data_IF_454841634052
#
_entry.id   IF_454841634052
#
_cell.length_a   1.000
_cell.length_b   1.000
_cell.length_c   1.000
_cell.angle_alpha   90.00
_cell.angle_beta   90.00
_cell.angle_gamma   90.00
#
_symmetry.space_group_name_H-M   'P 1'
#
loop_
_entity.id
_entity.type
_entity.pdbx_description
1 polymer ?
#
# COMPACT_ATOMS: atom_id res chain seq x y z
N UNK A 1 -56.65 -4.22 9.23
CA UNK A 1 -56.78 -2.99 9.26
C UNK A 1 -55.65 -1.94 8.87
N UNK A 2 -55.22 -2.00 7.48
CA UNK A 2 -55.10 -0.70 6.52
C UNK A 2 -54.63 0.57 7.13
N UNK A 3 -53.50 1.54 6.52
CA UNK A 3 -53.24 1.42 4.98
C UNK A 3 -51.50 1.43 5.46
N UNK A 4 -50.22 1.14 4.33
CA UNK A 4 -50.55 0.97 2.86
C UNK A 4 -50.63 2.98 2.34
N UNK A 5 -49.32 2.91 1.68
CA UNK A 5 -49.08 4.34 0.57
C UNK A 5 -48.26 5.18 0.98
N UNK A 6 -47.52 6.14 -0.02
CA UNK A 6 -46.43 5.61 -0.84
C UNK A 6 -45.41 6.50 -0.96
N UNK A 7 -44.90 5.91 -1.57
CA UNK A 7 -43.43 6.51 -3.02
C UNK A 7 -43.19 7.75 -2.96
N UNK A 8 -42.15 8.56 -3.74
CA UNK A 8 -41.53 9.21 -4.96
C UNK A 8 -40.05 8.72 -5.21
N UNK A 9 -40.32 7.94 -6.12
CA UNK A 9 -38.47 7.88 -7.05
C UNK A 9 -39.14 8.37 -8.26
N UNK A 10 -38.20 9.66 -8.23
CA UNK A 10 -38.75 10.10 -10.18
C UNK A 10 -37.38 9.92 -10.97
N UNK A 11 -37.79 9.37 -11.92
CA UNK A 11 -37.12 8.95 -13.36
C UNK A 11 -35.96 9.43 -13.76
N UNK A 12 -35.00 9.22 -14.34
CA UNK A 12 -34.25 9.33 -16.15
C UNK A 12 -34.97 10.51 -16.59
N UNK A 13 -33.58 11.12 -17.64
CA UNK A 13 -33.90 11.61 -18.76
C UNK A 13 -32.61 12.63 -18.80
N UNK A 14 -31.56 11.82 -19.96
CA UNK A 14 -31.36 12.08 -21.16
C UNK A 14 -31.22 13.14 -21.43
N UNK A 15 -29.68 13.53 -22.64
CA UNK A 15 -29.18 14.00 -23.39
C UNK A 15 -28.23 14.22 -23.57
N UNK A 16 -27.42 13.77 -25.07
CA UNK A 16 -27.03 14.01 -25.42
C UNK A 16 -26.03 15.17 -26.18
N UNK A 17 -24.64 14.87 -26.89
CA UNK A 17 -23.86 16.18 -28.05
C UNK A 17 -23.07 16.77 -27.53
N UNK A 18 -22.14 16.72 -27.84
CA UNK A 18 -20.93 17.97 -27.93
C UNK A 18 -19.50 17.35 -29.00
N UNK A 19 -19.82 17.18 -29.75
CA UNK A 19 -18.48 17.07 -31.09
C UNK A 19 -18.04 18.52 -31.57
N UNK A 20 -16.78 18.52 -31.48
CA UNK A 20 -15.89 19.61 -32.03
C UNK A 20 -14.13 18.65 -32.58
N UNK A 21 -13.96 18.62 -33.48
CA UNK A 21 -12.43 18.42 -33.56
C UNK A 21 -11.66 20.10 -33.41
N UNK A 22 -10.36 19.45 -33.54
CA UNK A 22 -9.02 20.37 -33.69
C UNK A 22 -7.68 19.33 -34.12
N UNK A 23 -7.46 19.54 -35.12
CA UNK A 23 -6.76 18.85 -36.26
C UNK A 23 -5.71 19.92 -35.89
N UNK A 24 -4.29 20.23 -35.67
CA UNK A 24 -3.52 20.75 -36.40
C UNK A 24 -1.86 20.33 -36.57
N UNK A 25 -1.81 20.29 -37.94
CA UNK A 25 -0.46 19.19 -38.51
C UNK A 25 0.36 20.25 -38.41
N UNK A 26 1.94 20.13 -38.07
CA UNK A 26 3.19 20.15 -38.11
C UNK A 26 4.17 19.23 -37.94
N UNK A 27 4.42 18.65 -38.67
CA UNK A 27 5.26 19.22 -40.19
C UNK A 27 6.80 19.81 -39.85
N UNK A 28 7.97 18.77 -39.97
CA UNK A 28 9.08 18.57 -40.39
C UNK A 28 9.46 17.44 -40.90
N UNK A 29 9.84 17.20 -41.75
CA UNK A 29 10.55 16.17 -42.10
C UNK A 29 12.12 17.20 -41.43
N UNK A 30 12.95 15.95 -41.21
CA UNK A 30 14.34 15.84 -41.65
C UNK A 30 14.86 14.86 -42.16
N UNK A 31 15.57 14.81 -43.15
CA UNK A 31 15.91 13.87 -44.41
C UNK A 31 17.51 13.75 -44.16
N UNK A 32 18.24 12.73 -44.09
CA UNK A 32 19.56 12.65 -44.56
C UNK A 32 20.42 12.60 -43.11
N UNK A 33 21.52 11.65 -43.15
CA UNK A 33 22.60 11.15 -43.90
C UNK A 33 23.01 9.51 -43.44
N UNK A 34 22.65 8.61 -45.06
CA UNK A 34 23.05 7.33 -44.65
C UNK A 34 24.61 7.52 -45.36
N UNK A 35 26.03 7.59 -44.19
CA UNK A 35 27.05 7.36 -44.46
C UNK A 35 27.74 6.14 -44.26
N UNK A 36 27.35 5.10 -45.43
CA UNK A 36 28.66 3.94 -46.09
C UNK A 36 30.19 4.07 -45.46
N UNK A 37 30.94 3.43 -44.75
CA UNK A 37 31.55 2.97 -44.51
C UNK A 37 32.07 1.47 -45.37
N UNK A 38 33.04 1.29 -45.92
CA UNK A 38 33.52 -0.02 -46.30
C UNK A 38 34.31 -0.42 -45.64
N UNK A 39 34.02 -2.48 -45.19
CA UNK A 39 35.11 -3.40 -45.40
C UNK A 39 36.41 -3.23 -44.50
N UNK A 40 36.47 -4.15 -43.65
CA UNK A 40 37.54 -5.03 -42.87
C UNK A 40 36.71 -6.26 -42.77
N UNK A 41 37.23 -7.31 -43.28
CA UNK A 41 37.07 -8.50 -43.31
C UNK A 41 38.70 -8.83 -42.72
N UNK A 42 39.05 -9.18 -41.67
CA UNK A 42 39.88 -10.15 -40.80
C UNK A 42 39.26 -11.14 -40.22
N UNK A 43 39.76 -12.15 -41.02
CA UNK A 43 39.63 -13.61 -40.83
C UNK A 43 40.48 -14.20 -39.38
N UNK A 44 40.09 -14.42 -38.31
CA UNK A 44 40.78 -14.98 -37.33
C UNK A 44 40.53 -16.41 -37.07
N UNK A 45 41.61 -17.21 -36.98
CA UNK A 45 40.98 -18.78 -36.69
C UNK A 45 40.34 -18.99 -36.01
N UNK A 46 39.63 -20.10 -36.37
CA UNK A 46 39.26 -21.09 -35.40
C UNK A 46 40.01 -21.90 -34.37
N UNK A 47 39.76 -21.23 -33.47
CA UNK A 47 40.33 -21.83 -32.08
C UNK A 47 39.47 -23.55 -31.61
N UNK A 48 39.59 -24.55 -31.65
CA UNK A 48 38.32 -25.34 -31.18
C UNK A 48 38.61 -25.62 -29.55
N UNK A 49 37.43 -25.04 -29.52
CA UNK A 49 37.07 -24.73 -27.45
C UNK A 49 36.77 -26.17 -26.97
N UNK A 50 37.12 -26.80 -26.13
CA UNK A 50 37.19 -28.55 -26.13
C UNK A 50 34.87 -28.20 -25.32
N UNK A 51 34.57 -29.43 -25.90
CA UNK A 51 33.38 -30.14 -24.81
C UNK A 51 33.27 -29.75 -23.50
N UNK A 52 32.61 -29.15 -23.28
CA UNK A 52 32.23 -29.34 -21.84
C UNK A 52 30.84 -29.07 -21.27
N UNK A 53 30.46 -30.16 -20.81
CA UNK A 53 29.27 -30.20 -19.91
C UNK A 53 27.86 -30.20 -20.32
N UNK A 54 27.04 -30.81 -21.10
CA UNK A 54 25.91 -30.51 -20.74
C UNK A 54 25.61 -31.45 -19.39
N UNK A 55 25.10 -30.55 -18.63
CA UNK A 55 24.27 -30.59 -17.46
C UNK A 55 24.14 -29.85 -16.02
N UNK A 56 23.95 -28.17 -16.31
CA UNK A 56 24.06 -27.45 -14.93
C UNK A 56 22.74 -26.99 -15.24
N UNK A 57 21.69 -27.61 -14.96
CA UNK A 57 20.18 -27.06 -14.47
C UNK A 57 20.80 -25.38 -13.77
N UNK A 58 20.63 -24.15 -14.18
CA UNK A 58 20.80 -23.20 -13.06
C UNK A 58 19.85 -23.38 -11.75
N UNK A 59 20.33 -23.80 -10.67
CA UNK A 59 19.81 -23.59 -9.03
C UNK A 59 19.52 -22.32 -9.36
N UNK A 60 17.69 -22.08 -8.92
CA UNK A 60 17.11 -20.77 -8.66
C UNK A 60 18.33 -20.28 -7.88
N UNK A 61 18.82 -19.01 -8.15
CA UNK A 61 19.10 -17.88 -6.91
C UNK A 61 18.26 -17.92 -5.71
N UNK A 62 19.27 -18.12 -4.92
CA UNK A 62 18.43 -18.37 -3.73
C UNK A 62 17.38 -16.77 -3.22
N UNK A 63 16.10 -17.33 -3.48
CA UNK A 63 14.96 -16.35 -3.49
C UNK A 63 15.56 -15.33 -2.65
N UNK A 64 15.60 -13.82 -2.40
CA UNK A 64 15.66 -12.92 -1.31
C UNK A 64 14.74 -13.15 -0.15
N UNK A 65 14.79 -13.64 1.12
CA UNK A 65 13.93 -13.95 1.88
C UNK A 65 14.51 -13.21 2.46
N UNK A 66 14.51 -11.80 3.19
CA UNK A 66 14.83 -11.36 4.53
C UNK A 66 14.54 -11.18 5.91
N UNK A 67 14.99 -11.31 6.56
CA UNK A 67 14.77 -11.53 8.11
C UNK A 67 14.33 -10.19 8.12
N UNK A 68 13.15 -9.95 9.16
CA UNK A 68 12.28 -9.27 9.73
C UNK A 68 12.73 -8.26 10.36
N UNK A 69 13.96 -8.61 11.29
CA UNK A 69 14.91 -7.83 12.07
C UNK A 69 16.01 -6.83 11.13
N UNK A 70 15.88 -7.06 9.67
CA UNK A 70 17.06 -6.17 8.73
C UNK A 70 16.78 -5.22 7.85
N UNK A 71 15.09 -5.01 7.72
CA UNK A 71 14.50 -3.74 6.77
C UNK A 71 14.43 -2.69 7.07
N UNK A 72 14.63 -1.66 6.90
CA UNK A 72 14.08 -0.84 7.08
C UNK A 72 12.21 -0.27 6.78
N UNK A 73 11.47 0.31 7.37
CA UNK A 73 10.11 0.02 6.59
C UNK A 73 10.82 1.32 5.44
N UNK A 74 10.03 1.66 4.40
CA UNK A 74 10.58 2.26 3.16
C UNK A 74 10.06 3.58 3.20
N UNK A 75 11.80 4.15 2.37
CA UNK A 75 11.59 6.07 2.32
C UNK A 75 10.10 6.88 1.89
N UNK A 76 10.08 7.98 2.84
CA UNK A 76 8.61 8.46 2.21
C UNK A 76 8.42 8.73 0.62
N UNK A 77 9.73 9.17 0.01
CA UNK A 77 9.22 8.91 -1.96
C UNK A 77 9.19 7.46 -2.20
N UNK A 78 9.98 6.30 -2.00
CA UNK A 78 9.04 5.15 -2.20
C UNK A 78 7.88 4.80 -2.31
N UNK A 79 6.88 5.05 -1.12
CA UNK A 79 5.95 4.91 -0.47
C UNK A 79 4.45 5.77 -1.21
N UNK A 80 5.04 7.00 -1.12
CA UNK A 80 4.31 8.17 -2.47
C UNK A 80 4.44 7.65 -3.59
N UNK A 81 5.70 7.81 -4.47
CA UNK A 81 5.88 7.64 -5.87
C UNK A 81 6.12 6.19 -6.78
N UNK A 82 6.50 5.02 -5.69
CA UNK A 82 6.67 3.51 -6.76
C UNK A 82 5.72 2.90 -6.67
N UNK A 83 5.56 1.50 -7.42
CA UNK A 83 4.73 0.77 -7.00
C UNK A 83 4.29 0.14 -5.91
N UNK A 84 2.82 0.26 -5.42
CA UNK A 84 2.69 -0.40 -3.72
C UNK A 84 3.47 -2.09 -3.75
N UNK A 85 3.84 -2.07 -3.06
CA UNK A 85 4.37 -3.71 -2.34
C UNK A 85 3.80 -3.94 -1.12
N UNK A 86 3.53 -5.21 -1.28
CA UNK A 86 3.09 -5.65 0.29
C UNK A 86 4.20 -6.53 0.94
N UNK A 87 4.59 -6.74 1.92
CA UNK A 87 5.56 -7.85 2.95
C UNK A 87 4.31 -8.67 3.68
N UNK A 88 4.87 -10.19 3.01
CA UNK A 88 4.36 -10.99 3.65
C UNK A 88 5.56 -11.87 4.36
N UNK A 89 4.97 -12.06 5.86
CA UNK A 89 5.89 -12.14 6.80
C UNK A 89 5.67 -13.67 7.35
N UNK A 90 6.14 -14.51 7.23
CA UNK A 90 6.14 -15.73 7.59
C UNK A 90 6.00 -16.01 9.06
N UNK A 91 6.02 -17.57 9.51
CA UNK A 91 6.30 -17.90 10.93
C UNK A 91 7.49 -17.86 11.67
N UNK A 92 8.21 -18.03 10.34
CA UNK A 92 10.12 -17.88 10.60
C UNK A 92 10.39 -16.87 10.72
N UNK A 93 9.75 -15.95 11.27
CA UNK A 93 10.04 -14.33 10.95
C UNK A 93 10.91 -13.72 9.74
N UNK A 94 10.93 -14.72 8.60
CA UNK A 94 11.50 -14.38 7.33
C UNK A 94 9.86 -13.26 6.65
N UNK A 95 10.69 -12.60 5.53
CA UNK A 95 9.98 -11.59 4.60
C UNK A 95 9.71 -11.65 3.36
N UNK A 96 8.81 -11.67 2.40
CA UNK A 96 9.23 -11.49 1.59
C UNK A 96 8.65 -9.84 0.92
N UNK A 97 9.20 -9.25 0.04
CA UNK A 97 8.83 -8.35 -0.76
C UNK A 97 7.77 -8.52 -1.63
N UNK A 98 6.45 -8.46 -2.19
CA UNK A 98 5.58 -8.91 -3.05
C UNK A 98 5.19 -7.54 -3.87
N UNK A 99 4.65 -7.40 -5.10
CA UNK A 99 3.56 -6.82 -5.54
C UNK A 99 2.36 -6.81 -4.48
N UNK A 100 1.11 -5.97 -4.68
CA UNK A 100 0.29 -5.40 -3.96
C UNK A 100 -1.08 -6.94 -4.41
N UNK A 101 -1.44 -7.11 -2.84
CA UNK A 101 -2.26 -8.14 -3.09
C UNK A 101 -3.40 -8.26 -2.58
N UNK A 102 -4.21 -8.81 -3.46
CA UNK A 102 -5.95 -8.48 -3.29
C UNK A 102 -6.52 -10.10 -2.78
N UNK A 103 -7.61 -9.62 -2.07
CA UNK A 103 -7.86 -8.48 -1.39
C UNK A 103 -7.34 -7.67 -0.30
N UNK A 104 -8.04 -6.61 -0.31
CA UNK A 104 -7.14 -5.42 1.23
C UNK A 104 -8.33 -4.97 1.80
N UNK A 105 -8.44 -4.52 3.26
CA UNK A 105 -7.59 -4.75 4.00
C UNK A 105 -7.63 -6.37 4.14
N UNK A 106 -7.14 -6.83 5.40
CA UNK A 106 -7.18 -8.07 6.08
C UNK A 106 -7.85 -9.40 4.55
N UNK A 107 -6.49 -9.44 4.30
CA UNK A 107 -6.59 -10.45 2.86
C UNK A 107 -6.66 -12.08 3.88
N UNK A 108 -5.80 -12.52 4.86
CA UNK A 108 -6.19 -13.38 5.47
C UNK A 108 -7.08 -14.04 6.39
N UNK A 109 -7.69 -13.02 6.89
CA UNK A 109 -8.84 -13.54 7.47
C UNK A 109 -10.19 -13.95 6.50
N UNK A 110 -10.40 -13.03 5.22
CA UNK A 110 -10.98 -13.07 3.99
C UNK A 110 -10.95 -14.28 3.14
N UNK A 111 -9.56 -14.76 3.14
CA UNK A 111 -9.16 -15.99 2.52
C UNK A 111 -9.43 -17.32 3.74
N UNK A 112 -9.77 -16.75 5.02
CA UNK A 112 -9.92 -18.30 5.98
C UNK A 112 -11.43 -18.30 5.81
N UNK A 113 -12.64 -17.25 5.46
CA UNK A 113 -13.47 -17.30 5.82
C UNK A 113 -14.45 -18.27 4.39
N UNK A 114 -13.37 -17.42 3.70
CA UNK A 114 -13.67 -18.52 2.28
C UNK A 114 -13.33 -19.98 2.46
N UNK A 115 -12.17 -20.46 2.70
CA UNK A 115 -12.01 -21.86 3.32
C UNK A 115 -12.51 -22.52 3.92
N UNK A 116 -13.44 -22.09 5.29
CA UNK A 116 -14.21 -22.40 6.07
C UNK A 116 -15.51 -22.51 5.24
N UNK A 117 -16.48 -21.51 4.40
CA UNK A 117 -17.08 -21.82 3.19
C UNK A 117 -17.38 -23.42 2.58
N UNK A 118 -16.16 -23.11 2.05
CA UNK A 118 -15.60 -24.24 1.18
C UNK A 118 -15.51 -25.45 1.67
N UNK A 119 -14.94 -25.77 3.13
CA UNK A 119 -15.24 -26.90 4.10
C UNK A 119 -16.77 -27.39 3.89
N UNK A 120 -17.46 -26.43 4.34
CA UNK A 120 -18.52 -26.60 4.85
C UNK A 120 -19.91 -27.44 3.80
N UNK A 121 -19.16 -26.28 2.27
CA UNK A 121 -19.64 -26.70 1.21
C UNK A 121 -19.25 -28.40 0.35
N UNK A 122 -17.93 -28.65 0.60
CA UNK A 122 -17.40 -30.00 0.51
C UNK A 122 -18.29 -30.89 1.63
N UNK A 123 -18.74 -30.85 2.69
CA UNK A 123 -19.32 -31.51 3.61
C UNK A 123 -20.81 -32.07 3.02
N UNK A 124 -21.31 -30.86 2.65
CA UNK A 124 -23.12 -31.13 2.41
C UNK A 124 -22.88 -31.79 0.68
N UNK A 125 -21.98 -31.09 -0.11
CA UNK A 125 -22.31 -32.03 -1.60
C UNK A 125 -22.06 -33.11 -1.77
N UNK A 126 -22.61 -33.90 -3.09
CA UNK A 126 -22.49 -35.38 -3.43
C UNK A 126 -21.28 -35.49 -3.45
N UNK A 127 -21.23 -37.04 -3.50
CA UNK A 127 -19.90 -37.59 -3.68
C UNK A 127 -19.20 -37.52 -5.04
N UNK A 128 -19.88 -36.73 -6.38
CA UNK A 128 -19.54 -36.55 -7.89
C UNK A 128 -18.80 -34.76 -7.78
N UNK A 129 -19.46 -34.35 -6.78
CA UNK A 129 -18.88 -32.86 -6.83
C UNK A 129 -18.01 -32.48 -5.62
N UNK A 130 -17.92 -33.39 -4.81
CA UNK A 130 -16.69 -33.37 -3.52
C UNK A 130 -15.31 -33.40 -4.23
N UNK A 131 -14.78 -33.89 -5.44
CA UNK A 131 -13.42 -33.83 -5.71
C UNK A 131 -12.86 -32.56 -6.54
N UNK A 132 -13.64 -31.77 -6.76
CA UNK A 132 -14.22 -30.70 -7.78
C UNK A 132 -14.00 -29.34 -6.58
N UNK A 133 -14.53 -29.58 -5.00
CA UNK A 133 -14.68 -28.63 -4.11
C UNK A 133 -13.10 -28.69 -3.60
N UNK A 134 -13.23 -30.36 -3.71
CA UNK A 134 -11.18 -30.39 -2.93
C UNK A 134 -9.86 -29.88 -3.37
N UNK A 135 -10.61 -29.90 -4.75
CA UNK A 135 -9.33 -28.91 -5.83
C UNK A 135 -9.12 -27.58 -5.53
N UNK A 136 -10.72 -27.22 -5.57
CA UNK A 136 -10.88 -25.90 -5.02
C UNK A 136 -9.82 -25.18 -3.85
N UNK A 137 -10.59 -26.44 -3.25
CA UNK A 137 -9.81 -26.12 -1.45
C UNK A 137 -8.22 -26.19 -1.33
N UNK A 138 -7.72 -26.89 -1.83
CA UNK A 138 -5.98 -27.28 -2.01
C UNK A 138 -5.75 -25.85 -2.81
N UNK A 139 -5.96 -25.01 -4.00
CA UNK A 139 -6.09 -23.71 -3.96
C UNK A 139 -6.27 -22.67 -3.41
N UNK A 140 -7.26 -22.80 -2.41
CA UNK A 140 -7.58 -21.44 -1.58
C UNK A 140 -6.28 -21.07 -0.23
N UNK A 141 -6.24 -22.74 -0.30
CA UNK A 141 -4.77 -23.14 0.62
C UNK A 141 -3.13 -22.07 0.42
N UNK A 142 -3.00 -21.94 -1.04
CA UNK A 142 -2.07 -21.13 -1.18
C UNK A 142 -2.15 -19.92 -1.77
N UNK A 143 -1.30 -19.09 -1.36
CA UNK A 143 -1.28 -17.36 -1.63
C UNK A 143 -0.69 -17.49 -2.62
N UNK A 144 -0.93 -16.49 -4.53
CA UNK A 144 -0.49 -16.32 -5.79
C UNK A 144 0.33 -15.36 -5.47
N UNK A 145 1.38 -14.86 -5.42
CA UNK A 145 2.50 -13.21 -5.02
C UNK A 145 3.39 -13.36 -6.94
N UNK A 146 3.57 -12.17 -6.86
CA UNK A 146 4.60 -12.14 -7.31
C UNK A 146 5.21 -11.08 -7.23
N UNK A 147 6.90 -11.29 -7.31
CA UNK A 147 8.31 -10.80 -6.74
C UNK A 147 8.47 -9.88 -7.39
N UNK A 148 8.57 -8.38 -6.98
CA UNK A 148 9.36 -6.95 -7.57
C UNK A 148 10.52 -7.46 -7.80
N UNK A 149 10.88 -7.03 -9.02
CA UNK A 149 12.13 -6.96 -9.48
C UNK A 149 13.00 -8.54 -9.92
N UNK A 150 11.95 -9.86 -10.58
CA UNK A 150 12.33 -10.81 -11.29
C UNK A 150 12.00 -10.88 -12.40
N UNK A 151 13.06 -10.95 -13.67
CA UNK A 151 12.40 -10.59 -14.95
C UNK A 151 11.86 -12.55 -15.11
N UNK A 152 10.55 -11.41 -15.32
CA UNK A 152 9.52 -12.71 -15.89
C UNK A 152 8.17 -12.48 -14.67
N UNK A 153 8.61 -11.75 -13.59
CA UNK A 153 7.83 -11.99 -12.68
C UNK A 153 6.77 -13.05 -12.12
N UNK A 154 7.93 -14.35 -12.38
CA UNK A 154 7.31 -15.64 -11.23
C UNK A 154 6.17 -15.20 -10.65
N UNK A 155 4.88 -15.98 -10.81
CA UNK A 155 4.47 -16.38 -9.38
C UNK A 155 4.53 -17.18 -8.52
N UNK A 156 4.99 -17.01 -7.28
CA UNK A 156 5.09 -17.71 -6.25
C UNK A 156 4.08 -18.52 -5.60
N UNK A 157 3.97 -19.13 -5.21
CA UNK A 157 2.60 -20.04 -4.33
C UNK A 157 2.96 -20.49 -2.99
N UNK A 158 3.18 -19.49 -1.93
CA UNK A 158 2.77 -19.09 -0.44
C UNK A 158 2.06 -20.14 0.41
N UNK A 159 1.82 -21.14 0.84
CA UNK A 159 1.06 -21.78 1.71
C UNK A 159 0.55 -20.53 2.83
N UNK A 160 -0.44 -20.60 2.61
CA UNK A 160 -1.15 -19.65 3.90
C UNK A 160 -1.11 -19.72 4.88
N UNK A 161 -1.06 -21.35 5.15
CA UNK A 161 -1.00 -21.70 7.15
C UNK A 161 0.56 -21.53 7.60
N UNK A 162 1.42 -20.80 6.80
CA UNK A 162 3.15 -20.25 6.74
C UNK A 162 3.16 -18.88 7.27
N UNK A 163 1.70 -18.29 6.50
CA UNK A 163 1.88 -16.94 6.54
C UNK A 163 1.16 -16.04 8.16
N UNK A 164 2.10 -15.39 8.87
CA UNK A 164 1.89 -14.99 10.07
C UNK A 164 1.19 -13.51 10.02
N UNK A 165 1.87 -12.88 9.25
CA UNK A 165 1.20 -11.58 8.87
C UNK A 165 0.92 -11.01 7.52
N UNK A 166 0.53 -10.27 6.58
CA UNK A 166 0.91 -9.60 5.64
C UNK A 166 0.54 -8.04 5.58
N UNK A 167 1.82 -7.50 6.02
CA UNK A 167 1.62 -5.94 5.92
C UNK A 167 1.68 -5.21 4.69
N UNK A 168 0.53 -4.27 4.56
CA UNK A 168 -0.08 -3.94 3.10
C UNK A 168 0.94 -2.78 2.93
N UNK A 169 1.29 -2.27 1.45
CA UNK A 169 1.06 -0.88 1.50
C UNK A 169 0.93 0.31 2.49
N UNK A 170 -0.34 0.73 2.41
CA UNK A 170 -1.09 1.32 3.56
C UNK A 170 -0.67 0.95 4.97
N UNK A 171 -0.62 0.22 5.36
CA UNK A 171 0.35 -0.84 6.79
C UNK A 171 1.83 0.26 6.61
N UNK A 172 2.07 -0.13 5.92
CA UNK A 172 3.93 0.80 5.67
C UNK A 172 3.80 1.87 5.79
N UNK A 173 2.72 2.97 5.02
CA UNK A 173 2.35 3.99 5.19
C UNK A 173 2.72 4.57 6.33
N UNK A 174 1.31 4.05 7.27
CA UNK A 174 0.91 4.24 8.37
C UNK A 174 2.23 4.26 9.29
N UNK A 175 2.83 2.89 9.15
CA UNK A 175 4.32 2.85 10.01
C UNK A 175 5.14 3.83 10.21
N UNK A 176 5.29 4.64 8.64
CA UNK A 176 6.48 5.10 8.41
C UNK A 176 5.67 6.57 9.10
N UNK A 177 4.47 6.78 9.24
CA UNK A 177 3.91 8.08 9.35
C UNK A 177 4.10 8.09 10.96
N UNK A 178 4.17 7.00 12.00
CA UNK A 178 4.49 7.14 12.58
C UNK A 178 5.83 7.37 13.30
N UNK A 179 6.71 6.40 12.61
CA UNK A 179 8.31 6.78 12.51
C UNK A 179 8.56 8.52 12.51
N UNK A 180 7.92 9.07 11.52
CA UNK A 180 8.28 10.86 11.10
C UNK A 180 7.50 11.70 12.63
N UNK A 181 6.11 11.14 12.77
CA UNK A 181 5.62 11.69 14.20
C UNK A 181 6.85 11.67 15.31
N UNK A 182 7.29 10.62 15.98
CA UNK A 182 8.34 10.46 16.52
C UNK A 182 9.89 10.89 16.27
N UNK A 183 10.41 11.73 14.99
CA UNK A 183 10.96 12.35 14.28
C UNK A 183 10.78 13.91 14.45
N UNK A 184 9.88 13.93 15.16
CA UNK A 184 8.79 15.28 14.73
C UNK A 184 8.81 16.02 13.28
N UNK A 185 9.02 14.97 12.57
CA UNK A 185 8.79 15.44 11.00
C UNK A 185 7.03 15.10 10.46
N UNK A 186 6.22 16.59 11.38
CA UNK A 186 5.69 16.42 11.34
C UNK A 186 4.69 16.83 9.46
N UNK A 187 5.38 17.26 8.48
CA UNK A 187 5.43 17.73 7.34
C UNK A 187 4.84 16.81 6.32
N UNK A 188 6.24 15.77 6.49
CA UNK A 188 6.53 14.16 5.56
C UNK A 188 5.10 13.68 6.29
N UNK A 189 5.00 12.82 7.81
CA UNK A 189 3.81 12.78 8.29
C UNK A 189 2.37 13.15 8.04
N UNK A 190 1.98 14.10 7.57
CA UNK A 190 1.09 14.85 7.26
C UNK A 190 0.77 14.58 5.91
N UNK A 191 1.94 14.31 4.91
CA UNK A 191 1.92 13.96 3.46
C UNK A 191 1.39 12.25 3.41
N UNK A 192 2.47 11.56 4.14
CA UNK A 192 1.27 10.36 4.19
C UNK A 192 0.28 9.93 4.87
N UNK A 193 -0.07 10.87 5.37
CA UNK A 193 -1.73 10.65 6.14
C UNK A 193 -2.78 11.20 5.44
N UNK A 194 -2.49 12.48 5.14
CA UNK A 194 -3.14 13.02 3.79
C UNK A 194 -3.63 12.03 2.57
N UNK A 195 -2.45 11.33 1.94
CA UNK A 195 -2.81 10.23 0.79
C UNK A 195 -3.50 9.04 1.53
N UNK A 196 -3.43 8.60 2.56
CA UNK A 196 -3.94 7.84 3.27
C UNK A 196 -5.75 8.07 3.44
N UNK A 197 -5.77 9.08 3.58
CA UNK A 197 -7.31 9.31 4.42
C UNK A 197 -8.20 9.56 3.09
N UNK A 198 -7.31 10.53 2.03
CA UNK A 198 -7.79 10.33 0.63
C UNK A 198 -8.52 9.39 -0.49
N UNK A 199 -7.81 7.93 -0.55
CA UNK A 199 -7.38 7.16 -1.37
C UNK A 199 -8.20 6.05 -0.39
N UNK A 200 -8.13 5.79 1.02
CA UNK A 200 -8.46 5.03 1.86
C UNK A 200 -8.89 5.14 2.84
N UNK A 201 -10.09 6.16 3.03
CA UNK A 201 -10.81 6.66 4.62
C UNK A 201 -11.08 5.63 5.11
N UNK A 202 -11.29 4.21 4.93
CA UNK A 202 -12.10 3.58 5.84
C UNK A 202 -10.96 2.30 6.20
N UNK A 203 -9.39 2.55 5.90
CA UNK A 203 -8.50 1.25 6.30
C UNK A 203 -8.41 1.65 8.30
N UNK A 204 -8.25 0.00 8.32
CA UNK A 204 -8.32 0.02 9.68
C UNK A 204 -7.28 0.95 10.50
N UNK A 205 -7.34 1.80 11.41
CA UNK A 205 -6.46 2.36 12.11
C UNK A 205 -6.02 4.21 11.72
N UNK A 206 -6.16 4.30 10.48
CA UNK A 206 -6.54 5.77 9.93
C UNK A 206 -6.45 7.07 10.92
N UNK A 207 -8.19 6.49 11.65
CA UNK A 207 -8.51 7.91 12.89
C UNK A 207 -7.95 7.87 13.48
N UNK A 208 -7.01 6.73 14.28
CA UNK A 208 -6.14 6.69 15.42
C UNK A 208 -4.78 7.68 15.09
N UNK A 209 -4.76 7.08 13.60
CA UNK A 209 -2.84 7.65 13.70
C UNK A 209 -2.82 9.28 13.04
N UNK A 210 -4.84 9.53 12.89
CA UNK A 210 -4.91 11.25 12.67
C UNK A 210 -5.02 11.93 13.99
N UNK A 211 -5.28 11.30 14.52
CA UNK A 211 -5.39 11.88 16.63
C UNK A 211 -3.98 11.66 16.96
N UNK A 212 -2.77 10.81 16.78
CA UNK A 212 -2.01 11.09 16.73
C UNK A 212 -1.07 12.22 16.32
N UNK A 213 -1.24 12.20 15.20
CA UNK A 213 -0.87 13.57 13.93
C UNK A 213 -0.92 15.12 15.18
N UNK A 214 -2.59 14.97 15.08
CA UNK A 214 -2.75 16.09 15.76
C UNK A 214 -2.67 16.51 17.15
N UNK A 215 -1.96 15.25 17.71
CA UNK A 215 -0.88 15.61 18.98
C UNK A 215 0.19 16.47 19.25
N UNK A 216 0.95 15.43 18.08
CA UNK A 216 2.00 15.49 17.60
C UNK A 216 2.00 16.94 17.13
N UNK A 217 1.63 17.65 16.14
CA UNK A 217 1.49 18.99 15.51
C UNK A 217 1.00 20.23 16.62
N UNK A 218 0.23 20.03 17.49
CA UNK A 218 -0.21 20.60 18.32
C UNK A 218 0.94 20.69 19.40
N UNK A 219 1.61 19.77 20.09
CA UNK A 219 2.59 19.99 20.58
C UNK A 219 3.93 20.57 20.41
N UNK A 220 4.31 20.17 19.05
CA UNK A 220 5.51 21.29 18.02
C UNK A 220 5.27 22.27 17.78
N UNK A 221 3.68 22.77 17.93
CA UNK A 221 3.40 24.37 17.72
C UNK A 221 3.44 25.07 19.35
N UNK A 222 3.26 24.32 20.37
CA UNK A 222 3.81 24.65 21.72
C UNK A 222 4.94 25.01 21.76
N UNK A 223 6.20 23.65 21.31
CA UNK A 223 7.16 24.16 21.43
C UNK A 223 7.85 25.42 20.78
N UNK A 224 7.03 25.53 19.81
CA UNK A 224 7.40 26.90 18.87
C UNK A 224 6.83 28.16 19.08
N UNK A 225 6.46 28.19 20.56
CA UNK A 225 5.59 29.21 20.91
C UNK A 225 4.32 30.06 19.91
N UNK A 226 3.83 28.82 19.29
CA UNK A 226 2.63 29.60 18.37
C UNK A 226 1.24 29.33 19.33
N UNK A 227 0.96 29.86 19.99
CA UNK A 227 0.10 28.95 21.24
C UNK A 227 -1.15 29.27 20.36
N UNK A 228 -1.68 30.03 19.46
CA UNK A 228 -3.29 29.95 18.97
C UNK A 228 -3.30 28.69 17.61
N UNK A 229 -2.45 28.13 16.79
CA UNK A 229 -2.14 27.51 16.39
C UNK A 229 -2.30 26.18 17.01
N UNK A 230 -1.39 26.12 18.29
CA UNK A 230 -1.23 24.66 18.92
C UNK A 230 -2.95 24.54 19.86
N UNK A 231 -3.53 25.69 19.96
CA UNK A 231 -4.95 25.43 20.41
C UNK A 231 -5.55 25.38 19.29
N UNK A 232 -6.05 25.68 18.03
CA UNK A 232 -6.72 25.22 17.30
C UNK A 232 -6.64 23.61 17.19
N UNK A 233 -5.15 23.38 16.70
CA UNK A 233 -5.35 21.77 16.36
C UNK A 233 -5.41 20.97 17.30
N UNK A 234 -5.51 21.48 18.65
CA UNK A 234 -6.14 20.34 19.84
C UNK A 234 -7.69 20.71 20.00
N UNK A 235 -8.28 22.07 19.45
CA UNK A 235 -9.79 22.27 19.52
C UNK A 235 -10.18 21.03 18.25
N UNK A 236 -9.27 20.78 17.14
CA UNK A 236 -9.48 19.97 16.31
C UNK A 236 -9.58 18.13 16.78
N UNK A 237 -8.52 18.45 17.82
CA UNK A 237 -8.52 17.15 18.24
C UNK A 237 -9.42 16.84 19.61
N UNK A 238 -9.79 17.57 20.19
CA UNK A 238 -11.49 17.91 21.30
C UNK A 238 -12.13 17.10 20.34
N UNK A 239 -12.23 17.61 19.56
CA UNK A 239 -13.45 17.29 18.64
C UNK A 239 -13.79 16.30 18.23
N UNK A 240 -12.88 15.11 17.65
CA UNK A 240 -12.28 14.01 17.24
C UNK A 240 -12.90 13.00 18.60
N UNK A 241 -12.28 13.04 19.58
CA UNK A 241 -11.71 12.39 20.70
C UNK A 241 -11.09 13.47 21.88
N UNK A 242 -12.42 13.94 22.44
CA UNK A 242 -12.01 14.71 24.08
C UNK A 242 -11.73 14.20 25.31
N UNK A 243 -11.45 12.81 24.96
CA UNK A 243 -10.80 11.85 25.86
C UNK A 243 -9.42 11.13 25.82
N UNK A 244 -9.05 12.11 24.21
CA UNK A 244 -7.06 11.58 23.56
C UNK A 244 -6.40 11.85 25.49
N UNK A 245 -5.31 10.61 24.94
CA UNK A 245 -4.43 10.91 26.09
C UNK A 245 -3.50 12.13 25.70
N UNK A 246 -3.18 12.60 26.97
CA UNK A 246 -2.20 14.09 26.80
C UNK A 246 -3.00 15.03 26.23
N UNK A 247 -4.12 15.29 25.87
CA UNK A 247 -4.67 16.61 25.20
C UNK A 247 -5.14 17.61 26.04
N UNK A 248 -5.92 16.95 27.36
CA UNK A 248 -6.17 17.83 28.62
C UNK A 248 -4.75 18.82 29.01
N UNK A 249 -3.88 18.05 29.39
CA UNK A 249 -2.63 18.42 29.70
C UNK A 249 -1.98 19.51 28.87
N UNK A 250 -1.92 19.20 27.41
CA UNK A 250 -1.06 19.94 26.47
C UNK A 250 -2.35 21.49 25.96
N UNK A 251 -3.19 20.93 26.44
CA UNK A 251 -4.72 22.22 26.18
C UNK A 251 -4.37 23.01 27.18
N UNK A 252 -4.16 22.97 28.27
CA UNK A 252 -4.36 23.93 29.86
C UNK A 252 -2.99 24.34 29.36
N UNK A 253 -1.48 23.50 29.39
CA UNK A 253 -0.13 24.28 28.93
C UNK A 253 -0.52 25.49 27.89
N UNK A 254 -1.25 25.30 26.93
CA UNK A 254 -1.29 26.34 25.94
C UNK A 254 -1.79 27.80 26.34
N UNK A 255 -3.11 27.29 27.12
CA UNK A 255 -3.76 28.36 27.70
C UNK A 255 -2.94 29.38 28.65
N UNK A 256 -2.53 28.60 29.67
CA UNK A 256 -1.37 28.89 30.49
C UNK A 256 0.07 30.06 30.11
N UNK A 257 0.40 29.59 29.17
CA UNK A 257 1.14 30.41 28.63
C UNK A 257 0.60 31.56 27.37
N UNK A 258 -0.44 31.49 26.90
CA UNK A 258 -1.12 32.43 26.56
C UNK A 258 -1.48 33.66 27.75
N UNK A 259 -2.05 33.31 28.57
CA UNK A 259 -2.58 33.95 29.91
C UNK A 259 -1.29 34.93 30.02
N UNK A 260 0.06 34.08 30.70
CA UNK A 260 1.00 34.49 30.91
C UNK A 260 1.37 35.16 30.13
N UNK A 261 2.01 35.33 28.59
CA UNK A 261 1.99 36.19 27.58
C UNK A 261 1.29 37.97 27.69
N UNK A 262 -0.13 37.47 27.66
CA UNK A 262 -1.19 38.91 27.86
C UNK A 262 -1.07 39.59 28.76
N UNK A 263 -0.52 38.75 30.65
CA UNK A 263 -0.39 39.94 31.61
C UNK A 263 1.11 40.19 31.52
N UNK A 264 2.10 39.55 30.69
CA UNK A 264 3.45 40.44 30.73
C UNK A 264 3.51 41.67 30.02
N UNK A 265 2.43 41.66 28.84
CA UNK A 265 2.39 42.90 28.46
C UNK A 265 1.52 43.94 29.07
#
# INVERSE_FOLDING_TARGET
MTHKLLSRFVRFGHEVGGCVRAAVCFGTLFAAAIVLHPTFALAQPEAEVPAADENGAPEPDPDPVHKVGDLPVPSIETLLNERAVDWIILDTDDFYVVESVVPRPNTLEKRKLEIEQKQEERRTAPAEQRKAISEELEELNFLYVALPDVSGNPERRIPTRLIKEIVHHEDLMMRRAKMLLDEKDIEHAFELISRLEKDWSAWPGIDALHNEFLLADGKTRLEAKNWNEALTIFRELYSRDKQYAGLSENYGHGIDALVAEAVAD
#
